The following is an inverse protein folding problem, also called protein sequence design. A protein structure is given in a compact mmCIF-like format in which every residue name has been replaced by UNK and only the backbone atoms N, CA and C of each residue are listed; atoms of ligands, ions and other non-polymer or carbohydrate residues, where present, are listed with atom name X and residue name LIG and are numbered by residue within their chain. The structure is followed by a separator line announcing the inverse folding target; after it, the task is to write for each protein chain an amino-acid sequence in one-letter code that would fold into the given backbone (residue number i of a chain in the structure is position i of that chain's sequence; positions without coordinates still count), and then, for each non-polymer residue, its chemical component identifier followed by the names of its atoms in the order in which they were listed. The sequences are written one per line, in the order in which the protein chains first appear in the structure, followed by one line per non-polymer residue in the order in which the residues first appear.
data_IF_221921782650
#
_entry.id   IF_221921782650
#
_cell.length_a   1.000
_cell.length_b   1.000
_cell.length_c   1.000
_cell.angle_alpha   90.00
_cell.angle_beta   90.00
_cell.angle_gamma   90.00
#
_symmetry.space_group_name_H-M   'P 1'
#
loop_
_entity.id
_entity.type
_entity.pdbx_description
1 polymer ?
#
# COMPACT_ATOMS: atom_id res chain seq x y z
N UNK A 1 -38.17 23.86 -28.76
CA UNK A 1 -39.02 23.04 -28.11
C UNK A 1 -37.50 21.87 -27.73
N UNK A 2 -36.88 22.39 -27.12
CA UNK A 2 -35.68 21.04 -26.26
C UNK A 2 -35.86 20.36 -24.82
N UNK A 3 -36.14 19.40 -24.86
CA UNK A 3 -36.51 18.25 -24.17
C UNK A 3 -35.07 18.21 -23.60
N UNK A 4 -35.55 18.32 -22.14
CA UNK A 4 -33.86 18.53 -21.04
C UNK A 4 -33.23 16.89 -20.75
N UNK A 5 -31.98 16.10 -21.36
CA UNK A 5 -31.19 14.87 -20.90
C UNK A 5 -31.15 15.78 -19.29
N UNK A 6 -31.87 14.40 -18.51
CA UNK A 6 -31.55 14.27 -17.11
C UNK A 6 -29.77 13.67 -16.84
N UNK A 7 -29.16 14.36 -16.38
CA UNK A 7 -28.09 13.57 -16.02
C UNK A 7 -28.10 13.17 -14.28
N UNK A 8 -28.35 11.98 -14.63
CA UNK A 8 -28.19 11.34 -13.47
C UNK A 8 -26.40 11.60 -12.46
N UNK A 9 -26.81 12.60 -11.52
CA UNK A 9 -25.12 12.98 -10.61
C UNK A 9 -24.83 11.43 -9.99
N UNK A 10 -24.11 10.72 -10.92
CA UNK A 10 -23.45 9.47 -10.24
C UNK A 10 -22.59 10.10 -8.92
N UNK A 11 -23.11 10.60 -7.31
CA UNK A 11 -22.22 10.64 -6.28
C UNK A 11 -21.11 9.62 -6.05
N UNK A 12 -20.22 10.59 -6.70
CA UNK A 12 -18.71 9.61 -6.38
C UNK A 12 -18.45 10.11 -5.28
N UNK A 13 -18.68 9.43 -3.69
CA UNK A 13 -18.61 9.41 -2.32
C UNK A 13 -17.00 9.72 -2.78
N UNK A 14 -16.59 10.97 -2.60
CA UNK A 14 -15.31 11.39 -1.83
C UNK A 14 -15.22 10.83 -0.58
N UNK A 15 -15.03 9.92 0.17
CA UNK A 15 -14.24 9.47 1.85
C UNK A 15 -12.82 10.19 1.29
N UNK A 16 -12.77 10.95 2.20
CA UNK A 16 -11.52 11.60 2.67
C UNK A 16 -11.08 11.17 3.65
N UNK A 17 -9.74 10.43 3.31
CA UNK A 17 -8.76 9.53 3.67
C UNK A 17 -8.20 10.75 4.95
N UNK A 18 -8.89 10.34 6.39
CA UNK A 18 -8.54 11.06 7.30
C UNK A 18 -7.20 10.72 8.15
N UNK A 19 -6.49 12.11 7.55
CA UNK A 19 -5.05 11.46 7.54
C UNK A 19 -4.85 11.90 9.29
N UNK A 20 -4.13 10.51 9.58
CA UNK A 20 -3.99 11.06 11.02
C UNK A 20 -2.35 10.16 11.64
N UNK A 21 -1.31 10.87 10.41
CA UNK A 21 -0.25 10.53 10.97
C UNK A 21 0.29 11.11 12.56
N UNK A 22 -0.60 11.31 13.29
CA UNK A 22 -0.08 11.63 14.52
C UNK A 22 0.11 10.28 15.27
N UNK A 23 0.80 10.21 15.98
CA UNK A 23 1.82 8.81 17.17
C UNK A 23 0.22 8.96 18.06
N UNK A 24 -0.57 7.43 17.54
CA UNK A 24 -1.42 6.90 17.97
C UNK A 24 -1.08 5.50 18.18
N UNK A 25 -1.17 5.31 19.68
CA UNK A 25 -0.55 4.19 19.93
C UNK A 25 -1.11 2.87 19.35
N UNK A 26 -0.85 2.21 18.66
CA UNK A 26 -1.23 1.10 17.60
C UNK A 26 -1.88 0.07 18.68
N UNK A 27 -3.16 -0.22 18.59
CA UNK A 27 -3.66 -1.02 19.44
C UNK A 27 -2.58 -2.00 19.26
N UNK A 28 -2.61 -3.03 20.54
CA UNK A 28 -1.79 -4.14 21.21
C UNK A 28 -2.57 -5.21 19.97
N UNK A 29 -2.01 -6.31 19.93
CA UNK A 29 -2.61 -7.43 19.46
C UNK A 29 -2.50 -8.44 20.49
N UNK A 30 -3.54 -8.93 20.87
CA UNK A 30 -3.61 -10.38 22.17
C UNK A 30 -2.68 -11.14 22.08
N UNK A 31 -1.48 -11.51 21.04
CA UNK A 31 -0.61 -12.53 20.96
C UNK A 31 0.64 -11.57 20.48
N UNK A 32 0.73 -10.13 20.27
CA UNK A 32 1.93 -9.89 20.02
C UNK A 32 2.62 -10.19 20.95
N UNK A 33 4.36 -10.90 20.45
CA UNK A 33 5.58 -11.17 21.22
C UNK A 33 6.18 -9.29 21.76
N UNK A 34 6.23 -8.48 20.90
CA UNK A 34 6.21 -7.48 21.18
C UNK A 34 6.00 -6.35 20.55
N UNK A 35 6.49 -5.16 20.55
CA UNK A 35 5.60 -3.38 19.59
C UNK A 35 6.08 -3.83 18.17
N UNK A 36 7.86 -4.38 17.98
CA UNK A 36 8.08 -4.85 16.83
C UNK A 36 7.09 -6.09 16.10
N UNK A 37 6.67 -7.24 16.69
CA UNK A 37 5.95 -7.96 16.07
C UNK A 37 4.45 -7.86 15.52
N UNK A 38 4.34 -7.14 17.00
CA UNK A 38 2.25 -6.66 15.98
C UNK A 38 2.28 -5.23 15.37
N UNK A 39 3.65 -4.13 15.01
CA UNK A 39 4.07 -3.65 14.01
C UNK A 39 4.32 -4.46 12.74
N UNK A 40 5.08 -5.16 12.41
CA UNK A 40 5.10 -6.10 11.20
C UNK A 40 4.10 -6.56 11.01
N UNK A 41 3.32 -7.14 11.76
CA UNK A 41 1.92 -7.85 11.30
C UNK A 41 1.06 -6.97 10.11
N UNK A 42 0.74 -5.59 11.12
CA UNK A 42 0.12 -4.60 10.85
C UNK A 42 0.58 -3.93 9.10
N UNK A 43 1.93 -3.66 9.05
CA UNK A 43 2.57 -3.61 8.07
C UNK A 43 2.36 -4.59 6.57
N UNK A 44 2.63 -5.88 6.93
CA UNK A 44 2.30 -7.31 6.07
C UNK A 44 0.98 -7.22 5.60
N UNK A 45 -0.27 -6.87 6.59
CA UNK A 45 -1.51 -6.46 6.63
C UNK A 45 -2.02 -5.49 5.33
N UNK A 46 -1.47 -4.23 5.95
CA UNK A 46 -2.02 -3.08 4.44
C UNK A 46 -1.34 -3.58 3.43
N UNK A 47 0.00 -3.72 3.24
CA UNK A 47 1.09 -4.47 1.65
C UNK A 47 -0.12 -5.92 1.39
N UNK A 48 -0.50 -6.76 1.77
CA UNK A 48 -1.59 -7.30 1.48
C UNK A 48 -2.48 -7.05 0.83
N UNK A 49 -3.59 -6.24 1.35
CA UNK A 49 -4.76 -5.85 1.04
C UNK A 49 -4.07 -4.73 -0.23
N UNK A 50 -3.46 -4.09 0.08
CA UNK A 50 -2.94 -2.96 -1.25
C UNK A 50 -2.28 -3.76 -2.67
N UNK A 51 -1.89 -4.94 -2.44
CA UNK A 51 -1.26 -6.18 -3.51
C UNK A 51 -2.45 -7.09 -3.87
N UNK A 52 -3.13 -7.45 -2.89
CA UNK A 52 -4.41 -7.99 -3.53
C UNK A 52 -5.52 -7.67 -3.98
N UNK A 53 -5.75 -6.55 -3.80
CA UNK A 53 -6.07 -5.49 -5.04
C UNK A 53 -5.97 -5.14 -6.27
N UNK A 54 -4.72 -5.08 -6.19
CA UNK A 54 -4.19 -4.43 -7.33
C UNK A 54 -3.89 -5.58 -8.54
N UNK A 55 -3.83 -6.64 -7.64
CA UNK A 55 -3.88 -8.13 -8.35
C UNK A 55 -4.42 -8.46 -9.03
N UNK A 56 -5.84 -8.03 -8.85
CA UNK A 56 -7.35 -7.86 -9.83
C UNK A 56 -7.18 -7.20 -10.80
N UNK A 57 -6.76 -5.90 -10.22
CA UNK A 57 -6.86 -4.83 -11.45
C UNK A 57 -5.71 -5.23 -12.60
N UNK A 58 -4.56 -5.12 -12.11
CA UNK A 58 -3.72 -5.69 -13.47
C UNK A 58 -3.86 -6.67 -13.72
N UNK A 59 -4.17 -7.36 -13.42
CA UNK A 59 -4.04 -9.16 -14.63
C UNK A 59 -5.31 -8.69 -15.29
N UNK A 60 -6.43 -8.55 -15.08
CA UNK A 60 -7.56 -7.63 -16.15
C UNK A 60 -7.76 -6.88 -17.13
N UNK A 61 -6.92 -5.65 -16.74
CA UNK A 61 -7.17 -4.73 -17.31
C UNK A 61 -5.98 -3.60 -16.94
N UNK A 62 -4.78 -3.93 -16.78
CA UNK A 62 -3.54 -3.46 -17.19
C UNK A 62 -2.28 -4.20 -17.04
N UNK A 63 -2.42 -4.89 -17.98
CA UNK A 63 -1.28 -6.32 -17.86
C UNK A 63 0.04 -6.14 -17.80
N UNK A 64 0.23 -4.84 -18.40
CA UNK A 64 1.64 -3.81 -18.76
C UNK A 64 2.53 -4.27 -17.36
N UNK A 65 1.77 -4.07 -16.31
CA UNK A 65 2.51 -3.88 -15.07
C UNK A 65 2.63 -5.18 -14.21
N UNK A 66 2.13 -6.47 -14.92
CA UNK A 66 2.14 -7.52 -14.25
C UNK A 66 3.79 -7.56 -13.81
N UNK A 67 4.89 -7.11 -14.69
CA UNK A 67 6.33 -7.81 -14.24
C UNK A 67 6.68 -6.72 -13.01
N UNK A 68 6.18 -5.64 -12.80
CA UNK A 68 6.70 -4.69 -11.43
C UNK A 68 5.77 -5.36 -10.19
N UNK A 69 4.07 -5.53 -10.55
CA UNK A 69 3.24 -6.14 -9.57
C UNK A 69 4.28 -7.76 -8.72
N UNK A 70 4.62 -8.66 -9.84
CA UNK A 70 5.08 -10.12 -9.45
C UNK A 70 6.88 -9.98 -8.58
N UNK A 71 7.46 -8.55 -8.99
CA UNK A 71 8.34 -8.24 -8.35
C UNK A 71 8.04 -7.69 -6.96
N UNK A 72 7.01 -7.01 -6.74
CA UNK A 72 6.43 -7.04 -5.65
C UNK A 72 6.24 -7.71 -4.77
N UNK A 73 5.20 -8.66 -4.96
CA UNK A 73 4.38 -9.73 -5.00
C UNK A 73 5.99 -10.96 -3.82
N UNK A 74 6.97 -11.06 -4.58
CA UNK A 74 7.97 -11.96 -4.45
C UNK A 74 8.99 -10.70 -3.40
N UNK A 75 8.72 -9.91 -3.33
CA UNK A 75 9.58 -9.58 -1.86
C UNK A 75 8.45 -8.99 -0.90
N UNK A 76 7.20 -9.31 -1.00
CA UNK A 76 6.34 -9.39 0.11
C UNK A 76 6.35 -10.83 0.46
N UNK A 77 6.59 -11.97 -0.46
CA UNK A 77 6.75 -12.88 0.38
C UNK A 77 7.82 -13.43 1.13
N UNK A 78 9.08 -12.91 0.43
CA UNK A 78 10.03 -12.91 1.02
C UNK A 78 10.05 -12.20 2.52
N UNK A 79 9.08 -11.14 2.40
CA UNK A 79 8.55 -10.96 4.12
C UNK A 79 8.58 -11.35 4.55
N UNK A 80 7.05 -11.88 4.48
CA UNK A 80 6.24 -12.79 4.62
C UNK A 80 6.97 -14.24 5.54
N UNK A 81 7.82 -14.45 4.76
CA UNK A 81 8.57 -15.93 5.24
C UNK A 81 9.35 -15.31 6.92
N UNK A 82 10.01 -14.67 6.37
CA UNK A 82 11.38 -13.84 7.25
C UNK A 82 10.24 -13.73 8.65
N UNK A 83 9.41 -13.44 8.29
CA UNK A 83 8.29 -12.69 9.61
C UNK A 83 7.61 -14.15 10.24
N UNK A 84 7.62 -14.92 9.84
CA UNK A 84 7.07 -16.16 9.71
C UNK A 84 8.21 -16.82 11.49
N UNK A 85 9.23 -16.39 10.40
CA UNK A 85 10.96 -17.44 11.30
C UNK A 85 10.92 -15.90 12.37
N UNK A 86 10.64 -14.84 12.54
CA UNK A 86 11.02 -14.40 13.54
C UNK A 86 10.14 -14.35 14.86
N UNK A 87 8.91 -15.05 14.48
CA UNK A 87 7.53 -15.33 15.19
C UNK A 87 7.96 -16.75 16.14
N UNK A 88 9.01 -17.23 15.03
CA UNK A 88 9.20 -18.84 16.05
C UNK A 88 10.75 -18.84 16.36
N UNK A 89 11.40 -17.52 16.13
CA UNK A 89 12.68 -17.59 16.91
C UNK A 89 13.03 -15.38 16.81
N UNK A 90 13.18 -14.79 17.77
CA UNK A 90 13.59 -13.50 17.75
C UNK A 90 14.90 -12.93 17.14
N UNK A 91 15.84 -14.01 16.91
CA UNK A 91 16.84 -13.59 16.51
C UNK A 91 17.02 -13.68 15.06
N UNK A 92 15.42 -13.17 14.44
CA UNK A 92 15.77 -13.17 13.45
C UNK A 92 14.57 -12.08 12.94
N UNK A 93 15.11 -10.87 13.51
CA UNK A 93 14.29 -9.38 14.05
C UNK A 93 15.56 -9.01 12.40
N UNK A 94 16.93 -8.95 12.77
CA UNK A 94 17.52 -8.35 11.39
C UNK A 94 16.60 -8.72 10.16
N UNK A 95 16.59 -9.94 9.60
CA UNK A 95 16.24 -10.23 8.08
C UNK A 95 14.49 -10.11 8.11
N UNK A 96 13.63 -10.04 8.91
CA UNK A 96 12.56 -9.16 8.54
C UNK A 96 12.67 -7.69 8.30
N UNK A 97 13.68 -6.89 9.47
CA UNK A 97 13.60 -5.69 8.99
C UNK A 97 14.35 -5.20 7.60
N UNK A 98 15.12 -5.65 7.04
CA UNK A 98 15.73 -5.86 5.94
C UNK A 98 14.61 -6.37 4.06
N UNK A 99 13.85 -7.66 5.09
CA UNK A 99 12.91 -7.91 4.18
C UNK A 99 11.48 -7.06 3.90
N UNK A 100 11.16 -6.34 5.10
CA UNK A 100 9.96 -4.88 4.88
C UNK A 100 10.73 -3.62 4.25
N UNK A 101 12.15 -3.50 4.28
CA UNK A 101 12.76 -2.33 3.55
C UNK A 101 12.24 -3.14 1.77
N UNK A 102 13.30 -3.90 1.87
CA UNK A 102 13.10 -4.20 0.35
C UNK A 102 11.38 -4.58 -0.35
N UNK A 103 10.52 -4.87 0.44
CA UNK A 103 9.20 -5.20 -0.08
C UNK A 103 8.41 -3.53 -0.04
N UNK A 104 8.68 -2.23 0.86
CA UNK A 104 8.80 -1.05 0.60
C UNK A 104 9.36 -0.28 -0.44
N UNK A 105 10.42 -0.92 -1.08
CA UNK A 105 11.40 -0.92 -2.24
C UNK A 105 10.42 -0.75 -3.15
N UNK A 106 10.04 -2.24 -3.76
CA UNK A 106 9.10 -3.00 -4.59
C UNK A 106 7.76 -1.87 -4.76
N UNK A 107 6.92 -2.14 -3.97
CA UNK A 107 5.79 -0.82 -3.40
C UNK A 107 5.91 -0.22 -4.14
N UNK A 108 7.22 0.87 -3.82
CA UNK A 108 7.19 2.19 -4.48
C UNK A 108 7.88 2.29 -5.99
N UNK A 109 8.33 1.15 -6.21
CA UNK A 109 8.75 1.27 -7.81
C UNK A 109 7.31 1.07 -8.89
N UNK A 110 6.40 -0.09 -8.46
CA UNK A 110 4.84 -0.22 -8.76
C UNK A 110 4.15 1.01 -8.82
N UNK A 111 4.53 1.95 -7.42
CA UNK A 111 3.65 3.11 -7.67
C UNK A 111 4.31 3.82 -8.54
N UNK A 112 5.56 4.21 -8.58
CA UNK A 112 6.55 5.13 -9.88
C UNK A 112 5.98 4.72 -11.13
N UNK A 113 5.65 3.09 -11.41
CA UNK A 113 5.74 3.03 -12.91
C UNK A 113 3.86 4.28 -12.72
N UNK A 114 2.96 3.67 -12.14
CA UNK A 114 1.32 4.05 -11.96
C UNK A 114 1.83 5.63 -11.88
N UNK A 115 1.89 5.98 -11.31
CA UNK A 115 2.24 7.51 -11.65
C UNK A 115 2.70 8.14 -13.01
N UNK A 116 3.56 7.21 -13.27
CA UNK A 116 4.17 8.16 -14.24
C UNK A 116 3.11 7.56 -15.75
N UNK A 117 2.32 7.03 -15.64
CA UNK A 117 0.85 6.89 -16.71
C UNK A 117 0.27 7.56 -16.12
N UNK A 118 0.37 8.44 -14.84
CA UNK A 118 -0.79 9.34 -14.75
C UNK A 118 -0.80 10.64 -15.00
N UNK A 119 0.41 10.79 -15.90
CA UNK A 119 0.44 12.29 -16.34
C UNK A 119 0.46 13.33 -15.36
N UNK A 120 1.40 12.94 -13.95
CA UNK A 120 0.81 14.32 -12.96
C UNK A 120 2.45 14.63 -13.16
N UNK A 121 2.03 16.34 -12.98
CA UNK A 121 3.06 17.47 -12.69
C UNK A 121 4.51 17.42 -12.35
N UNK A 122 5.69 17.13 -12.94
CA UNK A 122 6.63 16.61 -12.75
C UNK A 122 7.29 17.14 -11.21
N UNK A 123 6.93 18.24 -10.99
CA UNK A 123 6.77 18.79 -9.26
C UNK A 123 6.17 18.30 -8.64
N UNK A 124 4.92 17.97 -8.79
CA UNK A 124 4.58 17.10 -7.22
C UNK A 124 4.57 15.91 -6.95
N UNK A 125 5.09 14.97 -8.29
CA UNK A 125 6.37 13.77 -8.21
C UNK A 125 7.22 13.85 -7.49
N UNK A 126 8.03 14.86 -7.45
CA UNK A 126 9.42 15.64 -7.20
C UNK A 126 8.89 16.13 -5.69
N UNK A 127 8.12 16.67 -4.97
CA UNK A 127 8.01 16.99 -3.70
C UNK A 127 7.37 15.96 -3.02
N UNK A 128 6.93 14.62 -3.39
CA UNK A 128 6.98 13.03 -2.94
C UNK A 128 7.88 12.40 -3.35
N UNK A 129 8.90 12.44 -4.07
CA UNK A 129 10.27 11.63 -3.99
C UNK A 129 10.89 12.05 -3.03
N UNK A 130 11.09 13.36 -2.94
CA UNK A 130 11.91 14.17 -1.92
C UNK A 130 11.10 14.11 -0.11
N UNK A 131 9.97 13.64 -0.42
CA UNK A 131 9.51 13.37 1.18
C UNK A 131 9.88 11.42 1.33
N UNK A 132 9.51 11.29 -0.06
CA UNK A 132 9.54 9.72 0.27
C UNK A 132 11.28 9.24 0.93
N UNK A 133 12.34 9.98 0.06
CA UNK A 133 13.52 9.99 0.24
C UNK A 133 13.79 10.29 1.71
N UNK A 134 13.63 11.90 2.10
CA UNK A 134 13.91 12.29 3.41
C UNK A 134 13.31 11.53 4.63
N UNK A 135 12.22 10.74 4.23
CA UNK A 135 11.94 9.44 5.44
C UNK A 135 12.71 8.31 5.23
N UNK A 136 12.95 8.07 4.57
CA UNK A 136 14.02 6.94 4.19
C UNK A 136 15.55 7.07 4.64
N UNK A 137 15.76 8.53 4.57
CA UNK A 137 17.56 8.96 5.04
C UNK A 137 17.04 8.94 6.53
N UNK A 138 16.29 9.50 7.48
CA UNK A 138 15.95 9.29 8.56
C UNK A 138 15.48 8.36 9.14
N UNK A 139 14.99 7.77 8.69
CA UNK A 139 14.61 6.42 9.27
C UNK A 139 15.73 5.70 9.83
N UNK A 140 16.83 5.08 9.41
CA UNK A 140 18.06 4.38 9.35
C UNK A 140 17.72 2.91 9.04
N UNK A 141 18.44 2.06 10.11
CA UNK A 141 18.23 0.78 9.81
C UNK A 141 16.83 0.25 10.53
N UNK A 142 15.97 0.99 10.57
CA UNK A 142 14.57 0.84 11.60
C UNK A 142 13.98 1.18 10.21
N UNK A 143 13.10 0.92 9.21
CA UNK A 143 12.34 1.39 8.38
C UNK A 143 10.77 0.77 9.08
N UNK A 144 9.95 1.58 9.40
CA UNK A 144 9.01 1.43 10.05
C UNK A 144 7.19 1.43 9.58
N UNK A 145 6.87 0.74 9.99
CA UNK A 145 5.42 0.60 9.20
C UNK A 145 4.41 2.20 8.30
N UNK A 146 4.93 3.07 9.04
CA UNK A 146 4.85 4.46 8.72
C UNK A 146 5.00 4.94 7.47
N UNK A 147 5.90 4.46 6.94
CA UNK A 147 6.89 4.29 5.26
C UNK A 147 5.93 3.98 4.45
N UNK A 148 5.48 2.74 4.39
CA UNK A 148 4.78 1.53 3.90
C UNK A 148 3.18 2.34 3.84
N UNK A 149 2.55 2.65 5.03
CA UNK A 149 1.19 3.40 4.82
C UNK A 149 1.16 4.90 4.20
N UNK A 150 2.40 5.37 4.65
CA UNK A 150 2.94 6.88 4.22
C UNK A 150 2.66 7.05 2.37
N UNK A 151 3.55 6.03 2.10
CA UNK A 151 3.47 5.58 0.51
C UNK A 151 2.20 5.72 0.07
N UNK A 152 1.41 4.74 -0.04
CA UNK A 152 -0.07 4.33 -0.28
C UNK A 152 -0.91 5.59 -0.13
N UNK A 153 -1.03 6.28 1.23
CA UNK A 153 -1.69 7.52 1.29
C UNK A 153 -0.72 8.72 0.56
N UNK A 154 0.20 8.90 0.07
CA UNK A 154 0.46 9.76 -1.30
C UNK A 154 0.36 9.58 -2.36
N UNK A 155 0.24 8.04 -2.26
CA UNK A 155 -0.33 7.54 -3.74
C UNK A 155 -1.73 7.68 -4.38
N UNK A 156 -2.60 7.42 -3.36
CA UNK A 156 -3.96 7.88 -3.25
C UNK A 156 -4.02 9.44 -3.51
N UNK A 157 -3.73 10.13 -2.81
CA UNK A 157 -3.89 11.47 -2.94
C UNK A 157 -3.31 11.91 -4.21
N UNK A 158 -2.28 12.13 -4.93
CA UNK A 158 -1.62 12.08 -5.76
C UNK A 158 -3.01 11.41 -7.03
N UNK A 159 -3.64 10.17 -6.63
CA UNK A 159 -4.41 10.04 -7.66
C UNK A 159 -5.79 10.46 -7.65
N UNK A 160 -6.39 11.14 -6.65
CA UNK A 160 -7.35 12.01 -6.43
C UNK A 160 -7.64 13.21 -6.96
N UNK A 161 -6.38 13.80 -7.47
CA UNK A 161 -5.96 14.73 -8.72
C UNK A 161 -6.31 14.63 -9.38
N UNK A 162 -6.29 13.78 -10.36
CA UNK A 162 -6.42 13.34 -11.62
C UNK A 162 -8.52 13.62 -12.08
N UNK A 163 -8.38 14.51 -13.28
CA UNK A 163 -9.88 14.37 -13.82
C UNK A 163 -10.41 13.28 -14.21
N UNK A 164 -11.80 12.96 -13.38
CA UNK A 164 -12.95 12.04 -13.78
C UNK A 164 -12.80 11.36 -15.61
N UNK A 165 -12.55 12.47 -16.30
CA UNK A 165 -12.54 12.57 -17.65
C UNK A 165 -11.11 12.48 -18.15
N UNK A 166 -10.29 12.64 -17.78
CA UNK A 166 -9.25 12.44 -17.85
C UNK A 166 -8.45 10.92 -18.59
N UNK A 167 -8.04 10.68 -19.99
CA UNK A 167 -7.98 8.90 -20.37
C UNK A 167 -7.17 8.21 -19.42
N UNK A 168 -6.51 8.97 -18.02
CA UNK A 168 -6.35 7.78 -17.14
C UNK A 168 -6.52 8.07 -15.82
N UNK A 169 -8.22 8.56 -15.65
CA UNK A 169 -9.05 8.06 -14.88
C UNK A 169 -9.07 7.01 -14.00
N UNK A 170 -9.13 5.97 -14.86
CA UNK A 170 -9.24 4.07 -14.40
C UNK A 170 -7.95 4.14 -13.35
N UNK A 171 -6.95 4.35 -13.98
CA UNK A 171 -5.42 4.25 -13.58
C UNK A 171 -5.73 4.65 -12.31
N UNK A 172 -6.31 5.75 -11.99
CA UNK A 172 -6.52 6.49 -11.05
C UNK A 172 -7.21 6.04 -9.65
N UNK A 173 -8.22 5.62 -10.09
CA UNK A 173 -9.35 4.74 -9.42
C UNK A 173 -8.74 3.57 -8.80
N UNK A 174 -7.77 2.62 -9.56
CA UNK A 174 -7.33 1.68 -9.24
C UNK A 174 -6.24 1.99 -8.29
N UNK A 175 -5.43 2.86 -7.97
CA UNK A 175 -4.83 3.19 -6.96
C UNK A 175 -5.28 3.79 -5.36
N UNK A 176 -6.15 4.27 -5.87
CA UNK A 176 -7.72 4.63 -4.83
C UNK A 176 -7.63 3.48 -4.49
N UNK A 177 -8.54 2.63 -4.94
CA UNK A 177 -8.82 1.51 -4.44
C UNK A 177 -7.82 0.83 -3.38
N UNK A 178 -6.51 0.38 -4.00
CA UNK A 178 -5.66 -0.27 -3.95
C UNK A 178 -5.08 -0.02 -2.37
N UNK A 179 -5.21 0.99 -1.75
CA UNK A 179 -4.90 2.17 -0.23
C UNK A 179 -6.66 2.04 0.22
N UNK A 180 -7.38 2.05 -0.33
CA UNK A 180 -8.47 1.81 0.65
C UNK A 180 -9.03 0.60 1.03
N UNK A 181 -8.35 -0.69 0.21
CA UNK A 181 -8.33 -2.13 0.05
C UNK A 181 -7.31 -2.43 1.89
N UNK A 182 -6.01 -1.64 1.43
CA UNK A 182 -5.19 -1.66 2.65
C UNK A 182 -5.67 -1.34 4.46
N UNK A 183 -6.28 -0.16 4.10
CA UNK A 183 -6.30 0.73 5.31
C UNK A 183 -7.56 -0.18 5.72
N UNK A 184 -8.55 -0.65 4.78
CA UNK A 184 -9.29 -1.49 5.34
C UNK A 184 -9.28 -2.78 5.89
N UNK A 185 -8.16 -3.16 5.49
CA UNK A 185 -7.36 -4.73 6.01
C UNK A 185 -6.84 -4.11 7.40
N UNK A 186 -6.18 -3.46 7.24
CA UNK A 186 -5.36 -2.73 8.78
C UNK A 186 -6.25 -2.69 9.70
N UNK A 187 -7.29 -1.81 9.16
CA UNK A 187 -8.83 -1.32 10.50
C UNK A 187 -9.25 -2.86 11.00
N UNK A 188 -9.45 -3.87 10.22
CA UNK A 188 -9.98 -4.76 10.43
C UNK A 188 -9.17 -5.78 11.26
N UNK A 189 -7.38 -5.65 11.29
CA UNK A 189 -6.88 -6.35 11.88
C UNK A 189 -6.25 -5.94 13.14
N UNK A 190 -6.56 -4.47 13.21
CA UNK A 190 -5.74 -3.77 14.44
C UNK A 190 -6.73 -3.81 15.75
N UNK A 191 -5.65 -4.50 16.95
CA UNK A 191 -6.38 -5.20 18.01
C UNK A 191 -6.82 -6.75 17.75
N UNK A 192 -6.68 -6.89 16.92
CA UNK A 192 -7.09 -8.66 17.01
C UNK A 192 -5.97 -9.57 16.65
N UNK A 193 -5.89 -10.55 17.32
CA UNK A 193 -4.81 -12.04 17.30
C UNK A 193 -4.12 -11.83 15.84
N UNK A 194 -3.19 -11.70 16.20
CA UNK A 194 -2.21 -11.72 14.80
C UNK A 194 -2.32 -13.31 14.28
N UNK A 195 -2.68 -13.29 12.77
CA UNK A 195 -2.89 -14.31 12.34
C UNK A 195 -2.32 -14.42 10.89
N UNK A 196 -1.08 -15.21 10.85
CA UNK A 196 -0.92 -15.23 9.86
C UNK A 196 -1.15 -16.02 8.17
N UNK A 197 -2.83 -16.48 8.53
CA UNK A 197 -2.94 -17.26 7.34
C UNK A 197 -3.99 -16.37 6.86
N UNK A 198 -4.20 -15.04 7.35
CA UNK A 198 -5.12 -13.99 6.51
C UNK A 198 -4.10 -12.82 5.88
N UNK A 199 -2.95 -13.18 6.15
CA UNK A 199 -2.16 -12.33 5.02
C UNK A 199 -0.67 -13.54 4.40
N UNK A 200 -1.34 -14.38 3.91
CA UNK A 200 -0.60 -15.26 3.41
C UNK A 200 -0.01 -14.87 1.68
N UNK A 201 1.32 -15.46 0.92
CA UNK A 201 1.62 -15.03 0.04
C UNK A 201 0.51 -14.90 -1.48
N UNK A 202 0.69 -13.78 -2.09
CA UNK A 202 -0.29 -13.98 -3.36
C UNK A 202 0.48 -14.86 -4.46
N UNK A 203 -0.64 -15.17 -5.22
CA UNK A 203 0.06 -16.10 -6.61
C UNK A 203 0.62 -14.86 -7.50
N UNK A 204 1.46 -14.81 -8.33
CA UNK A 204 2.10 -14.34 -9.38
C UNK A 204 0.87 -14.19 -10.74
N UNK A 205 1.10 -12.98 -11.23
CA UNK A 205 0.02 -13.08 -12.56
C UNK A 205 0.95 -13.60 -13.39
N UNK A 206 0.20 -13.95 -14.58
CA UNK A 206 0.78 -14.92 -15.36
C UNK A 206 0.45 -13.95 -16.82
#
# INVERSE_FOLDING_TARGET
MFTHLKFTALAVVATAVLISTGCKSQPAHPNQLNTFDGATYDSLTLAHGALASLRVQISTSYPKYAPLFNEAEVTYSTAYEAYSLYRVKSSNQAQISVAISNLAVAIAALENAFQSDLHVAPKVILDFRHRALVIRTAAGQNISISDILTALEIAAAVAQTVPPAAPYAALATIVIEATQQALAAQSAASGQPIDLSTIQPLAPIQ
#
